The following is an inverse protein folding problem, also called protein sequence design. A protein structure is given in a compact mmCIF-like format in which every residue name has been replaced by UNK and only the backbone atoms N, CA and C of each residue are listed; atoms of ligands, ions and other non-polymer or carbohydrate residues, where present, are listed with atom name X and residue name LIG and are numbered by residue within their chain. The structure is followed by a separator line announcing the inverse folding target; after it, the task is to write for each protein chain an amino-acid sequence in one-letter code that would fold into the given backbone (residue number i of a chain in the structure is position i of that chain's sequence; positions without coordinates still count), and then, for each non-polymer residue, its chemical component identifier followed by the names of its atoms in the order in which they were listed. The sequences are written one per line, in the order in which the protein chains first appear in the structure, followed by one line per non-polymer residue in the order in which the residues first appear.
data_IF_578429286103
#
_entry.id   IF_578429286103
#
_cell.length_a   1.000
_cell.length_b   1.000
_cell.length_c   1.000
_cell.angle_alpha   90.00
_cell.angle_beta   90.00
_cell.angle_gamma   90.00
#
_symmetry.space_group_name_H-M   'P 1'
#
loop_
_entity.id
_entity.type
_entity.pdbx_description
1 polymer ?
#
# COMPACT_ATOMS: atom_id res chain seq x y z
N UNK A 1 21.44 9.91 -6.60
CA UNK A 1 21.46 8.25 -5.89
C UNK A 1 21.47 8.35 -4.15
N UNK A 2 19.79 7.92 -4.17
CA UNK A 2 19.33 7.49 -2.70
C UNK A 2 20.63 6.00 -2.22
N UNK A 3 21.32 6.23 -1.49
CA UNK A 3 21.96 4.82 -0.68
C UNK A 3 21.91 4.81 0.43
N UNK A 4 20.61 5.54 0.62
CA UNK A 4 19.98 4.75 2.53
C UNK A 4 18.50 4.63 1.76
N UNK A 5 18.27 3.30 2.40
CA UNK A 5 16.99 2.65 2.49
C UNK A 5 16.09 3.29 3.15
N UNK A 6 15.11 4.31 2.99
CA UNK A 6 14.15 4.75 3.83
C UNK A 6 12.79 4.91 3.34
N UNK A 7 11.90 3.57 3.15
CA UNK A 7 10.79 3.38 2.40
C UNK A 7 9.45 4.35 3.13
N UNK A 8 8.67 4.88 2.47
CA UNK A 8 7.83 5.67 2.62
C UNK A 8 6.32 5.22 2.35
N UNK A 9 6.31 3.89 2.35
CA UNK A 9 4.92 3.55 1.76
C UNK A 9 4.51 3.67 0.54
N UNK A 10 3.25 3.42 -0.07
CA UNK A 10 2.48 3.88 -1.73
C UNK A 10 2.12 5.03 -1.34
N UNK A 11 2.47 6.02 -2.18
CA UNK A 11 2.66 7.30 -2.39
C UNK A 11 1.57 7.78 -3.41
N UNK A 12 0.01 7.45 -3.53
CA UNK A 12 -0.27 7.89 -4.73
C UNK A 12 0.25 9.31 -5.53
N UNK A 13 0.01 9.18 -6.64
CA UNK A 13 0.54 9.97 -7.64
C UNK A 13 -0.60 11.01 -8.54
N UNK A 14 -1.08 9.39 -9.36
CA UNK A 14 -2.05 9.94 -10.22
C UNK A 14 -2.88 8.87 -11.13
N UNK A 15 -4.18 8.94 -11.83
CA UNK A 15 -4.46 7.61 -12.33
C UNK A 15 -3.84 7.05 -13.28
N UNK A 16 -4.08 5.86 -13.72
CA UNK A 16 -3.34 5.46 -15.22
C UNK A 16 -4.25 6.15 -16.09
N UNK A 17 -3.30 5.97 -16.99
CA UNK A 17 -3.68 6.65 -18.31
C UNK A 17 -3.97 8.14 -18.50
N UNK A 18 -3.68 8.84 -17.58
CA UNK A 18 -3.39 10.12 -17.35
C UNK A 18 -5.22 10.81 -16.33
N UNK A 19 -5.99 9.90 -16.17
CA UNK A 19 -6.70 10.29 -16.11
C UNK A 19 -7.21 11.46 -15.13
N UNK A 20 -8.52 12.89 -14.85
CA UNK A 20 -8.22 13.37 -13.98
C UNK A 20 -8.05 12.91 -12.36
N UNK A 21 -6.73 13.22 -12.02
CA UNK A 21 -6.69 12.92 -10.02
C UNK A 21 -6.65 13.83 -9.60
N UNK A 22 -8.11 14.51 -8.80
CA UNK A 22 -7.99 15.40 -7.78
C UNK A 22 -7.49 14.69 -6.70
N UNK A 23 -6.24 14.42 -6.18
CA UNK A 23 -5.60 14.02 -5.15
C UNK A 23 -6.20 12.63 -4.30
N UNK A 24 -6.88 11.80 -5.68
CA UNK A 24 -7.54 10.77 -5.35
C UNK A 24 -8.77 11.05 -4.46
N UNK A 25 -9.87 9.95 -4.85
CA UNK A 25 -11.16 9.85 -4.03
C UNK A 25 -10.79 9.58 -2.39
N UNK A 26 -10.70 9.78 -1.72
CA UNK A 26 -11.16 9.75 -0.31
C UNK A 26 -11.80 8.92 0.42
N UNK A 27 -11.74 7.72 0.87
CA UNK A 27 -12.88 7.05 1.44
C UNK A 27 -12.54 7.09 3.16
N UNK A 28 -13.67 7.40 3.60
CA UNK A 28 -13.08 7.40 5.32
C UNK A 28 -13.64 5.91 6.19
N UNK A 29 -13.07 4.98 6.10
CA UNK A 29 -13.62 3.80 7.02
C UNK A 29 -13.50 4.24 8.66
N UNK A 30 -14.49 3.81 8.84
CA UNK A 30 -14.87 4.18 11.06
C UNK A 30 -13.59 2.48 11.48
N UNK A 31 -13.09 3.15 12.26
CA UNK A 31 -11.95 2.00 13.24
C UNK A 31 -13.44 1.84 14.18
N UNK A 32 -14.06 0.90 14.72
CA UNK A 32 -15.30 0.77 15.77
C UNK A 32 -15.02 -0.30 17.05
N UNK A 33 -13.75 -0.65 16.32
CA UNK A 33 -13.52 -1.90 17.48
C UNK A 33 -11.74 -1.55 17.38
N UNK A 34 -10.81 -2.11 18.76
CA UNK A 34 -9.53 -1.79 18.61
C UNK A 34 -8.84 -2.86 17.68
N UNK A 35 -7.97 -2.26 17.13
CA UNK A 35 -6.87 -2.93 16.36
C UNK A 35 -5.46 -3.15 16.93
N UNK A 36 -4.75 -4.17 16.99
CA UNK A 36 -3.80 -4.52 17.58
C UNK A 36 -2.22 -3.77 16.38
N UNK A 37 -2.50 -3.52 15.69
CA UNK A 37 -2.30 -3.05 14.50
C UNK A 37 -2.19 -2.02 14.48
N UNK A 38 -1.17 -0.66 14.88
CA UNK A 38 -1.33 0.33 14.29
C UNK A 38 -1.63 0.89 12.74
N UNK A 39 -1.59 2.08 11.92
CA UNK A 39 -2.13 2.69 11.03
C UNK A 39 -1.14 3.27 10.24
N UNK A 40 -0.49 3.24 9.41
CA UNK A 40 0.91 4.46 9.21
C UNK A 40 0.13 5.00 7.52
N UNK A 41 0.83 6.26 7.16
CA UNK A 41 0.36 7.17 6.03
C UNK A 41 1.39 6.00 4.96
N UNK A 42 0.61 5.34 3.52
CA UNK A 42 1.18 4.47 2.94
C UNK A 42 1.11 3.27 3.27
N UNK A 43 0.35 2.64 4.31
CA UNK A 43 -0.36 0.93 4.83
C UNK A 43 -1.21 1.52 3.62
N UNK A 44 -1.07 -0.14 2.98
CA UNK A 44 -2.13 -0.65 2.80
C UNK A 44 -3.24 -1.52 3.54
N UNK A 45 -4.53 -1.48 3.25
CA UNK A 45 -5.39 -1.53 4.23
C UNK A 45 -6.23 -3.19 3.21
N UNK A 46 -6.98 -3.44 4.78
CA UNK A 46 -7.83 -4.51 4.26
C UNK A 46 -9.07 -4.44 5.39
N UNK A 47 -10.48 -4.87 4.81
CA UNK A 47 -11.66 -4.96 6.00
C UNK A 47 -11.01 -6.00 6.70
N UNK A 48 -12.11 -6.20 7.95
CA UNK A 48 -12.23 -7.51 8.29
C UNK A 48 -13.50 -7.98 8.18
N UNK A 49 -13.82 -9.51 8.06
CA UNK A 49 -15.28 -9.84 8.03
C UNK A 49 -16.44 -8.79 8.95
N UNK A 50 -16.12 -8.25 9.67
CA UNK A 50 -16.90 -7.26 10.56
C UNK A 50 -16.88 -5.76 9.64
N UNK A 51 -16.12 -5.68 8.81
CA UNK A 51 -16.00 -4.32 8.07
C UNK A 51 -14.81 -3.00 8.24
N UNK A 52 -14.44 -3.70 9.69
CA UNK A 52 -13.40 -2.94 10.52
C UNK A 52 -11.59 -2.68 9.47
N UNK A 53 -11.70 -1.45 9.38
CA UNK A 53 -10.22 -1.16 8.47
C UNK A 53 -8.61 -1.88 9.20
N UNK A 54 -7.99 -2.28 8.87
CA UNK A 54 -6.76 -3.08 8.81
C UNK A 54 -5.58 -2.74 7.92
N UNK A 55 -4.31 -2.40 8.90
CA UNK A 55 -2.74 -2.21 8.03
C UNK A 55 -2.56 -4.31 7.77
N UNK A 56 -2.26 -4.47 6.57
CA UNK A 56 -2.42 -5.56 6.42
C UNK A 56 -0.57 -5.80 6.83
N UNK A 57 -0.21 -7.28 7.01
CA UNK A 57 0.97 -7.53 7.55
C UNK A 57 2.03 -8.42 6.59
N UNK A 58 1.27 -8.70 5.53
CA UNK A 58 1.97 -10.02 4.59
C UNK A 58 1.20 -9.48 3.36
N UNK A 59 2.17 -9.84 2.06
CA UNK A 59 2.00 -9.19 0.87
C UNK A 59 0.41 -9.97 0.09
N UNK A 60 -0.42 -9.08 -0.38
CA UNK A 60 -1.82 -9.77 -0.69
C UNK A 60 -0.97 -10.56 -2.00
N UNK A 61 -2.31 -11.23 -2.54
CA UNK A 61 -2.12 -12.06 -3.52
C UNK A 61 -3.45 -12.21 -4.44
N UNK A 62 -2.58 -12.26 -6.13
CA UNK A 62 -4.26 -11.85 -6.46
C UNK A 62 -4.62 -13.41 -6.22
N UNK A 63 -6.11 -12.80 -6.50
CA UNK A 63 -6.88 -14.14 -6.44
C UNK A 63 -7.06 -14.64 -8.06
N UNK A 64 -7.54 -16.03 -8.23
CA UNK A 64 -8.49 -16.32 -9.46
C UNK A 64 -9.65 -16.01 -9.53
N UNK A 65 -9.77 -15.26 -11.01
CA UNK A 65 -11.02 -14.80 -11.39
C UNK A 65 -11.35 -15.94 -12.80
N UNK A 66 -13.10 -16.55 -12.59
CA UNK A 66 -13.83 -16.17 -10.95
C UNK A 66 -13.38 -16.82 -9.96
N UNK A 67 -13.19 -16.48 -8.49
CA UNK A 67 -13.09 -16.80 -7.39
C UNK A 67 -14.36 -17.80 -6.79
N UNK A 68 -13.80 -18.94 -6.10
CA UNK A 68 -14.83 -19.86 -5.73
C UNK A 68 -14.93 -19.67 -3.89
N UNK A 69 -15.81 -20.05 -3.16
CA UNK A 69 -15.72 -20.16 -1.72
C UNK A 69 -14.47 -20.78 -0.88
N UNK A 70 -13.71 -21.40 -1.99
CA UNK A 70 -11.89 -22.03 -1.66
C UNK A 70 -10.85 -20.92 -1.72
N UNK A 71 -11.29 -19.79 -2.50
CA UNK A 71 -10.33 -18.93 -2.18
C UNK A 71 -10.19 -17.89 -1.34
N UNK A 72 -9.22 -17.65 -0.33
CA UNK A 72 -9.28 -17.05 0.99
C UNK A 72 -9.14 -15.72 1.27
N UNK A 73 -9.18 -14.76 0.24
CA UNK A 73 -8.59 -13.46 0.48
C UNK A 73 -9.61 -12.64 -0.61
N UNK A 74 -10.26 -11.74 0.48
CA UNK A 74 -11.66 -10.71 -0.06
C UNK A 74 -11.01 -9.67 -0.88
N UNK A 75 -9.50 -9.55 -0.43
CA UNK A 75 -8.74 -7.96 -1.17
C UNK A 75 -8.60 -6.77 -0.25
N UNK A 76 -7.70 -6.25 -0.31
CA UNK A 76 -7.23 -4.70 0.02
C UNK A 76 -8.59 -3.71 -0.42
N UNK A 77 -8.77 -3.07 0.26
CA UNK A 77 -9.27 -1.83 -0.18
C UNK A 77 -8.59 -0.60 -0.57
N UNK A 78 -7.35 -0.14 -0.25
CA UNK A 78 -6.33 0.36 -1.27
C UNK A 78 -5.12 1.12 -0.08
N UNK A 79 -5.00 1.78 -0.06
CA UNK A 79 -3.70 3.06 0.70
C UNK A 79 -4.43 3.46 1.94
N UNK A 80 -4.08 3.41 2.82
CA UNK A 80 -3.45 4.82 3.70
C UNK A 80 -3.04 5.75 3.50
N UNK A 81 -4.13 7.14 3.17
CA UNK A 81 -3.74 8.79 2.98
C UNK A 81 -3.47 9.22 4.24
N UNK A 82 -3.98 8.94 5.68
CA UNK A 82 -4.19 9.29 6.49
C UNK A 82 -5.12 9.17 7.68
N UNK A 83 -5.17 9.37 8.73
CA UNK A 83 -6.36 9.08 9.81
C UNK A 83 -6.70 10.27 10.52
N UNK A 84 -8.26 10.38 10.85
CA UNK A 84 -8.78 11.76 11.70
C UNK A 84 -9.24 10.67 13.24
N UNK A 85 -9.41 11.47 14.29
CA UNK A 85 -9.38 10.98 15.20
C UNK A 85 -10.21 12.16 16.51
N UNK A 86 -10.59 12.19 17.35
CA UNK A 86 -10.87 12.64 18.80
C UNK A 86 -9.30 12.38 19.34
N UNK A 87 -8.85 12.90 19.99
CA UNK A 87 -7.63 12.75 20.73
C UNK A 87 -8.34 12.57 22.55
N UNK A 88 -7.51 11.81 23.03
CA UNK A 88 -8.09 11.59 24.77
C UNK A 88 -7.65 12.77 25.17
N UNK A 89 -6.72 13.02 24.71
CA UNK A 89 -5.92 14.27 25.94
C UNK A 89 -6.36 15.85 24.97
N UNK A 90 -6.25 16.06 23.71
CA UNK A 90 -6.72 17.38 23.66
C UNK A 90 -8.19 17.79 23.02
N UNK A 91 -9.01 16.90 23.19
CA UNK A 91 -10.40 16.91 23.36
C UNK A 91 -10.88 17.22 21.75
N UNK A 92 -10.62 17.24 20.99
CA UNK A 92 -10.53 17.38 19.66
C UNK A 92 -9.90 16.51 18.70
N UNK A 93 -10.97 16.78 17.16
CA UNK A 93 -10.37 16.24 15.66
C UNK A 93 -9.23 16.66 15.51
N UNK A 94 -8.52 15.72 15.39
CA UNK A 94 -6.89 15.73 15.28
C UNK A 94 -7.02 15.09 13.33
N UNK A 95 -6.29 15.46 12.51
CA UNK A 95 -5.59 15.01 11.50
C UNK A 95 -4.77 14.71 11.66
N UNK A 96 -3.78 13.69 11.34
CA UNK A 96 -2.53 12.92 11.81
C UNK A 96 -2.38 12.03 10.47
N UNK A 97 -1.07 11.52 10.58
CA UNK A 97 -0.40 10.88 9.73
C UNK A 97 0.08 8.95 10.23
N UNK A 98 -0.64 8.92 11.83
CA UNK A 98 -0.30 7.78 12.21
C UNK A 98 -1.42 7.93 13.16
N UNK A 99 -1.81 6.40 13.63
CA UNK A 99 -2.50 6.00 15.01
C UNK A 99 -2.08 4.78 15.28
N UNK A 100 -1.53 5.37 16.61
CA UNK A 100 -1.31 4.30 17.58
C UNK A 100 -2.05 2.63 17.45
N UNK A 101 -1.02 1.43 17.60
CA UNK A 101 -2.26 0.43 17.84
C UNK A 101 -2.49 0.91 19.06
N UNK A 102 -3.87 -0.14 19.42
CA UNK A 102 -4.56 -0.24 20.48
C UNK A 102 -5.30 0.93 20.90
N UNK A 103 -6.00 2.54 19.74
CA UNK A 103 -6.12 3.58 19.86
C UNK A 103 -7.08 3.71 20.78
N UNK A 104 -8.10 2.98 20.40
CA UNK A 104 -9.81 2.75 21.00
C UNK A 104 -9.97 2.39 22.03
N UNK A 105 -8.80 1.21 23.20
CA UNK A 105 -8.75 1.17 24.46
C UNK A 105 -7.79 2.45 25.11
N UNK A 106 -7.22 2.96 24.45
CA UNK A 106 -6.24 3.88 25.04
C UNK A 106 -7.33 5.51 25.13
N UNK A 107 -8.66 4.91 24.42
CA UNK A 107 -9.28 6.15 24.23
C UNK A 107 -9.85 7.59 23.56
N UNK A 108 -8.97 7.26 22.35
CA UNK A 108 -9.48 7.56 20.99
C UNK A 108 -10.83 7.38 20.52
N UNK A 109 -11.62 8.40 20.39
CA UNK A 109 -12.77 8.30 19.63
C UNK A 109 -13.08 9.05 18.39
N UNK A 110 -14.19 8.70 17.72
CA UNK A 110 -14.62 8.53 16.39
C UNK A 110 -13.01 8.39 15.39
N UNK A 111 -12.90 7.44 15.39
CA UNK A 111 -11.65 6.59 14.95
C UNK A 111 -11.87 6.88 13.15
N UNK A 112 -11.27 7.36 12.22
CA UNK A 112 -11.49 7.18 11.06
C UNK A 112 -10.29 6.89 10.06
N UNK A 113 -10.21 5.88 9.21
CA UNK A 113 -9.17 5.33 8.63
C UNK A 113 -9.32 6.35 6.85
N UNK A 114 -8.74 6.89 6.75
CA UNK A 114 -8.92 8.10 5.26
C UNK A 114 -7.90 7.29 4.38
N UNK A 115 -8.63 6.48 3.05
CA UNK A 115 -8.19 5.53 2.44
C UNK A 115 -8.52 6.24 0.84
N UNK A 116 -7.37 5.66 -0.24
CA UNK A 116 -7.51 5.97 -1.57
C UNK A 116 -7.55 4.50 -1.92
N UNK A 117 -8.97 4.42 -2.82
CA UNK A 117 -9.38 2.87 -3.23
C UNK A 117 -9.74 2.72 -4.50
N UNK A 118 -9.12 3.90 -5.24
CA UNK A 118 -9.69 3.54 -6.22
C UNK A 118 -8.51 2.71 -7.47
N UNK A 119 -9.45 1.78 -7.88
CA UNK A 119 -8.45 0.38 -8.21
C UNK A 119 -7.30 0.61 -9.58
N UNK A 120 -7.75 1.78 -10.25
CA UNK A 120 -6.80 2.30 -10.81
C UNK A 120 -5.69 3.33 -10.63
N UNK A 121 -5.46 3.76 -9.36
CA UNK A 121 -4.99 4.61 -8.91
C UNK A 121 -3.33 3.99 -9.08
N UNK A 122 -2.45 4.86 -9.37
CA UNK A 122 -0.82 4.32 -9.52
C UNK A 122 -0.49 4.99 -8.25
N UNK A 123 0.62 4.34 -7.96
CA UNK A 123 1.33 4.64 -6.79
C UNK A 123 2.68 4.94 -7.14
N UNK A 124 3.53 5.99 -6.14
CA UNK A 124 5.16 6.10 -5.98
C UNK A 124 5.64 4.82 -4.97
N UNK A 125 6.36 4.38 -4.68
CA UNK A 125 6.96 3.52 -3.87
C UNK A 125 8.76 3.16 -3.93
N UNK A 126 9.28 3.28 -3.18
CA UNK A 126 10.45 2.76 -3.07
C UNK A 126 10.88 1.26 -3.09
N UNK A 127 11.72 0.62 -4.34
CA UNK A 127 12.43 -0.68 -4.04
C UNK A 127 13.43 -1.15 -3.32
N UNK A 128 13.32 -2.33 -2.62
CA UNK A 128 14.19 -3.09 -2.01
C UNK A 128 15.15 -3.13 -1.99
N UNK A 129 16.04 -3.22 -3.38
CA UNK A 129 17.35 -3.07 -3.64
C UNK A 129 17.76 -2.78 -4.87
N UNK A 130 18.67 -2.52 -5.79
CA UNK A 130 18.80 -2.01 -7.35
C UNK A 130 18.63 -3.15 -7.98
N UNK A 131 18.11 -2.36 -9.08
CA UNK A 131 17.79 -3.28 -10.53
C UNK A 131 19.18 -4.05 -11.31
N UNK A 132 20.41 -3.50 -10.73
CA UNK A 132 21.37 -3.59 -11.23
C UNK A 132 21.97 -4.75 -12.78
N UNK A 133 22.05 -5.99 -12.76
CA UNK A 133 22.34 -6.55 -14.32
C UNK A 133 20.97 -7.00 -14.44
N UNK A 134 19.87 -6.49 -14.36
CA UNK A 134 17.92 -6.94 -15.20
C UNK A 134 18.36 -6.55 -16.45
N UNK A 135 17.97 -7.49 -16.93
CA UNK A 135 18.08 -7.88 -18.47
C UNK A 135 17.07 -6.31 -19.31
N UNK A 136 17.68 -5.42 -20.09
CA UNK A 136 17.57 -4.01 -20.24
C UNK A 136 16.91 -3.09 -19.41
N UNK A 137 18.06 -3.33 -18.31
CA UNK A 137 17.88 -2.36 -17.11
C UNK A 137 16.90 -2.25 -16.38
N UNK A 138 16.64 -0.70 -15.96
CA UNK A 138 15.51 -0.65 -14.68
C UNK A 138 13.78 -0.70 -15.61
N UNK A 139 14.01 -0.57 -17.38
CA UNK A 139 13.06 -0.78 -18.41
C UNK A 139 12.46 -2.31 -18.78
N UNK A 140 13.60 -3.25 -18.07
CA UNK A 140 13.22 -4.40 -17.61
C UNK A 140 12.34 -4.92 -16.45
N UNK A 141 12.08 -4.03 -15.47
CA UNK A 141 11.35 -3.80 -14.63
C UNK A 141 9.48 -3.98 -14.97
N UNK A 142 9.46 -2.82 -15.93
CA UNK A 142 8.01 -2.71 -16.51
C UNK A 142 7.27 -3.85 -16.90
N UNK A 143 6.10 -3.82 -16.49
CA UNK A 143 5.32 -5.08 -16.73
C UNK A 143 5.37 -6.11 -15.78
N UNK A 144 6.48 -6.11 -14.93
CA UNK A 144 6.77 -7.25 -14.44
C UNK A 144 5.67 -7.30 -12.75
N UNK A 145 5.58 -8.21 -12.02
CA UNK A 145 4.78 -8.49 -10.74
C UNK A 145 5.86 -8.26 -9.79
N UNK A 146 5.75 -7.54 -8.53
CA UNK A 146 6.29 -7.62 -7.60
C UNK A 146 5.40 -7.75 -5.97
N UNK A 147 6.65 -8.04 -4.70
CA UNK A 147 5.49 -8.24 -3.79
C UNK A 147 5.81 -7.06 -3.22
N UNK A 148 5.14 -7.07 -2.42
CA UNK A 148 5.19 -5.50 -1.23
C UNK A 148 5.77 -6.58 0.22
N UNK A 149 7.20 -5.73 0.77
CA UNK A 149 7.74 -5.96 1.84
C UNK A 149 7.28 -5.17 3.29
N UNK A 150 8.27 -5.71 3.87
CA UNK A 150 9.10 -4.27 4.89
C UNK A 150 7.39 -4.00 6.01
N UNK A 151 6.30 -4.78 6.06
CA UNK A 151 5.04 -4.24 6.52
C UNK A 151 5.58 -3.83 8.37
N UNK A 152 5.28 -2.20 8.36
CA UNK A 152 5.33 -1.28 9.75
C UNK A 152 5.59 -0.12 9.40
N UNK A 153 6.18 0.64 10.10
CA UNK A 153 6.00 2.17 10.32
C UNK A 153 6.97 3.02 11.04
N UNK A 154 7.31 3.99 10.96
CA UNK A 154 7.76 5.28 11.80
C UNK A 154 6.76 5.80 12.68
N UNK A 155 6.73 5.61 13.66
CA UNK A 155 5.74 6.51 14.46
C UNK A 155 6.03 7.92 14.38
N UNK A 156 7.53 8.21 14.35
CA UNK A 156 7.96 9.78 14.47
C UNK A 156 7.58 10.45 13.02
N UNK A 157 7.74 10.29 12.14
CA UNK A 157 7.61 10.39 10.89
C UNK A 157 5.65 10.41 10.62
N UNK A 158 5.23 9.27 10.59
CA UNK A 158 3.65 9.10 10.60
C UNK A 158 3.35 7.67 9.28
N UNK A 159 4.91 7.47 8.26
CA UNK A 159 5.09 7.38 7.13
C UNK A 159 5.36 5.23 7.28
N UNK A 160 4.61 4.79 6.39
CA UNK A 160 4.80 3.04 6.52
C UNK A 160 6.04 2.95 5.82
N UNK A 161 6.62 2.07 6.52
CA UNK A 161 8.26 1.24 5.94
C UNK A 161 8.26 0.25 4.50
N UNK A 162 6.21 0.32 3.95
CA UNK A 162 6.57 -0.43 3.16
C UNK A 162 6.86 -0.57 1.97
N UNK A 163 7.82 -1.27 1.17
CA UNK A 163 8.60 -0.95 0.34
C UNK A 163 8.46 -2.38 -1.01
N UNK A 164 8.90 -2.44 -2.02
CA UNK A 164 8.37 -3.26 -3.11
C UNK A 164 10.15 -3.84 -3.43
N UNK A 165 9.15 -5.11 -3.08
CA UNK A 165 10.40 -6.48 -3.17
C UNK A 165 11.07 -6.65 -4.58
N UNK A 166 12.13 -6.05 -4.63
CA UNK A 166 12.67 -6.00 -5.99
C UNK A 166 13.80 -7.15 -6.26
N UNK A 167 14.54 -7.20 -5.05
CA UNK A 167 15.32 -8.19 -4.42
C UNK A 167 16.75 -7.94 -5.13
N UNK A 168 17.70 -9.10 -5.08
CA UNK A 168 19.24 -8.58 -5.85
C UNK A 168 19.29 -8.47 -7.17
N UNK A 169 19.95 -7.49 -8.37
CA UNK A 169 19.54 -7.54 -9.72
C UNK A 169 18.26 -7.19 -10.06
N UNK A 170 16.88 -7.68 -9.80
CA UNK A 170 15.84 -7.80 -9.95
C UNK A 170 15.61 -8.92 -9.55
N UNK A 171 16.16 -9.58 -8.89
CA UNK A 171 15.62 -11.17 -9.05
C UNK A 171 14.30 -11.71 -8.06
N UNK A 172 13.40 -10.99 -7.27
CA UNK A 172 12.39 -10.79 -6.87
C UNK A 172 11.20 -10.62 -7.74
N UNK A 173 11.58 -10.07 -8.96
CA UNK A 173 10.39 -9.27 -10.35
C UNK A 173 10.07 -10.68 -10.81
N UNK A 174 8.80 -10.92 -10.91
CA UNK A 174 8.22 -12.19 -11.81
C UNK A 174 7.34 -11.89 -12.81
N UNK A 175 7.26 -12.29 -13.60
CA UNK A 175 6.38 -11.87 -15.29
C UNK A 175 5.08 -12.81 -15.14
N UNK A 176 5.11 -13.98 -14.08
CA UNK A 176 3.71 -14.71 -14.27
C UNK A 176 3.32 -14.91 -13.07
N UNK A 177 4.19 -14.97 -11.55
CA UNK A 177 3.58 -14.92 -10.54
C UNK A 177 2.21 -13.98 -10.21
N UNK A 178 1.58 -14.41 -9.51
CA UNK A 178 0.31 -13.31 -9.15
C UNK A 178 0.53 -12.74 -7.36
N UNK A 179 1.88 -12.08 -7.87
CA UNK A 179 2.19 -10.98 -6.93
C UNK A 179 1.26 -9.71 -6.59
N UNK A 180 1.04 -8.77 -5.27
CA UNK A 180 0.37 -7.57 -5.20
C UNK A 180 0.22 -6.43 -6.37
N UNK A 181 1.35 -6.43 -7.08
CA UNK A 181 1.66 -5.16 -7.65
C UNK A 181 2.29 -5.05 -9.12
N UNK A 182 1.84 -4.71 -10.05
CA UNK A 182 2.12 -4.37 -11.12
C UNK A 182 3.20 -3.33 -11.53
N UNK A 183 4.33 -3.18 -12.03
CA UNK A 183 5.09 -1.93 -12.20
C UNK A 183 5.02 -1.42 -13.61
N UNK A 184 4.62 -0.30 -13.22
CA UNK A 184 4.00 0.46 -14.69
C UNK A 184 4.80 1.55 -15.04
N UNK A 185 6.41 1.96 -14.29
CA UNK A 185 7.00 2.73 -14.83
C UNK A 185 8.01 2.32 -13.60
N UNK A 186 9.48 3.50 -13.98
CA UNK A 186 10.27 3.49 -13.13
C UNK A 186 10.82 5.01 -13.06
N UNK A 187 11.03 5.55 -11.72
CA UNK A 187 11.30 6.74 -12.06
C UNK A 187 12.49 7.17 -11.97
N UNK A 188 12.99 7.96 -13.48
CA UNK A 188 13.83 7.93 -14.09
C UNK A 188 15.25 8.49 -13.31
N UNK A 189 15.09 10.10 -12.36
CA UNK A 189 15.99 10.23 -11.53
C UNK A 189 16.76 9.15 -10.70
N UNK A 190 15.87 7.93 -10.20
CA UNK A 190 16.31 7.54 -9.08
C UNK A 190 16.77 5.79 -9.77
N UNK A 191 16.28 5.53 -11.22
CA UNK A 191 16.42 4.35 -11.69
C UNK A 191 17.91 3.41 -11.57
N UNK A 192 18.64 4.21 -11.51
CA UNK A 192 20.39 3.34 -11.41
C UNK A 192 20.48 3.55 -9.56
N UNK A 193 19.37 3.94 -8.57
CA UNK A 193 19.79 4.25 -7.09
C UNK A 193 19.88 2.65 -6.79
N UNK A 194 20.38 2.88 -5.86
CA UNK A 194 20.33 1.28 -4.54
C UNK A 194 18.70 0.97 -4.59
N UNK A 195 18.16 1.75 -3.83
CA UNK A 195 16.69 2.00 -3.59
C UNK A 195 16.08 2.75 -4.83
N UNK A 196 15.59 2.26 -6.36
CA UNK A 196 14.96 3.17 -6.88
C UNK A 196 13.40 3.14 -6.84
N UNK A 197 12.81 4.48 -7.01
CA UNK A 197 11.45 4.59 -7.00
C UNK A 197 10.71 4.07 -7.87
N UNK A 198 9.57 3.53 -7.98
CA UNK A 198 8.95 2.88 -8.55
C UNK A 198 7.50 3.18 -8.72
N UNK A 199 6.68 3.22 -9.96
CA UNK A 199 5.48 3.34 -10.29
C UNK A 199 5.02 1.78 -10.27
N UNK A 200 3.81 1.47 -9.39
CA UNK A 200 3.12 0.60 -9.73
C UNK A 200 1.54 0.51 -9.62
N UNK A 201 0.89 -0.05 -9.61
CA UNK A 201 -0.63 -0.57 -9.55
C UNK A 201 -0.90 -1.75 -8.66
N UNK A 202 -2.44 -1.87 -8.19
CA UNK A 202 -2.60 -3.50 -7.30
C UNK A 202 -3.08 -4.34 -9.12
N UNK A 203 -2.19 -5.69 -8.94
CA UNK A 203 -2.79 -6.69 -9.46
C UNK A 203 -4.33 -6.21 -9.76
N UNK A 204 -4.81 -7.11 -10.44
CA UNK A 204 -6.70 -7.39 -10.77
C UNK A 204 -6.66 -8.86 -9.89
N UNK A 205 -7.84 -8.36 -9.15
CA UNK A 205 -7.86 -9.94 -8.24
C UNK A 205 -7.23 -9.47 -6.68
N UNK A 206 -5.67 -8.62 -6.85
CA UNK A 206 -5.73 -8.04 -5.14
C UNK A 206 -6.71 -7.05 -4.58
N UNK A 207 -7.18 -5.77 -5.70
CA UNK A 207 -8.17 -4.78 -5.11
C UNK A 207 -9.39 -5.89 -4.91
N UNK A 208 -10.11 -5.15 -4.16
CA UNK A 208 -11.70 -5.61 -3.68
C UNK A 208 -12.10 -5.70 -4.82
N UNK A 209 -12.38 -4.01 -5.42
CA UNK A 209 -13.62 -4.05 -6.08
C UNK A 209 -12.88 -4.39 -8.03
N UNK A 210 -11.98 -5.00 -7.72
CA UNK A 210 -11.41 -6.09 -8.70
C UNK A 210 -11.67 -7.59 -8.73
N UNK A 211 -12.17 -8.01 -7.81
CA UNK A 211 -11.95 -9.44 -7.20
C UNK A 211 -13.70 -9.80 -7.02
N UNK A 212 -13.79 -10.49 -7.65
CA UNK A 212 -15.02 -11.19 -7.39
C UNK A 212 -15.72 -11.89 -6.19
N UNK A 213 -14.77 -11.70 -4.88
CA UNK A 213 -15.08 -12.18 -3.23
C UNK A 213 -15.50 -10.74 -2.96
N UNK A 214 -16.66 -10.74 -1.83
CA UNK A 214 -16.81 -9.61 -0.82
C UNK A 214 -15.70 -9.53 0.72
N UNK A 215 -15.70 -9.52 1.39
CA UNK A 215 -15.00 -9.16 2.52
C UNK A 215 -16.11 -9.95 3.45
#
# INVERSE_FOLDING_TARGET
MASTSSPYGLKPINLIGGQHFNGGAIREYVLSTNNSGAFYTGDVIQLSSAGNPQAISTTPVAVKIPATSADATAGIVGVCVGVAYVDPTLKYTVFGQYLPAGAINAGYTNVVIRVCDDPDQLYQIQGSAAFGSLTNGPAGAVGKNAALGNFGGNATTGLSTVNLVVGANGGSLASTATLAMRIVDVVDESALDAYPDIIVKFNVGVHSYTNSLGV
#
